data_IF_976788575773
#
_entry.id   IF_976788575773
#
_cell.length_a   1.000
_cell.length_b   1.000
_cell.length_c   1.000
_cell.angle_alpha   90.00
_cell.angle_beta   90.00
_cell.angle_gamma   90.00
#
_symmetry.space_group_name_H-M   'P 1'
#
loop_
_entity.id
_entity.type
_entity.pdbx_description
1 polymer ?
#
# COMPACT_ATOMS: atom_id res chain seq x y z
N UNK A 1 6.15 -35.15 -5.38
CA UNK A 1 6.40 -33.86 -5.94
C UNK A 1 6.16 -32.97 -4.69
N UNK A 2 7.41 -32.47 -4.03
CA UNK A 2 7.19 -30.86 -3.02
C UNK A 2 7.35 -30.12 -4.08
N UNK A 3 5.82 -29.59 -4.25
CA UNK A 3 5.52 -28.00 -4.79
C UNK A 3 5.85 -27.33 -3.88
N UNK A 4 7.42 -26.68 -3.78
CA UNK A 4 8.36 -25.83 -3.03
C UNK A 4 7.38 -24.68 -3.50
N UNK A 5 5.94 -24.20 -2.76
CA UNK A 5 5.64 -22.79 -2.71
C UNK A 5 7.24 -21.99 -2.33
N UNK A 6 7.61 -21.35 -3.05
CA UNK A 6 9.06 -20.50 -3.03
C UNK A 6 8.06 -18.88 -2.63
N UNK A 7 8.89 -18.08 -1.57
CA UNK A 7 8.07 -17.15 -1.59
C UNK A 7 8.21 -16.06 -2.41
N UNK A 8 8.57 -16.14 -2.87
CA UNK A 8 8.44 -15.17 -4.66
C UNK A 8 7.01 -15.35 -5.24
N UNK A 9 6.52 -16.79 -5.62
CA UNK A 9 5.09 -16.74 -5.90
C UNK A 9 4.25 -16.15 -5.13
N UNK A 10 4.05 -16.18 -3.52
CA UNK A 10 3.53 -15.80 -2.38
C UNK A 10 3.26 -14.10 -3.14
N UNK A 11 4.97 -13.59 -2.62
CA UNK A 11 5.28 -12.11 -2.94
C UNK A 11 4.22 -11.47 -4.08
N UNK A 12 4.42 -12.53 -4.94
CA UNK A 12 3.86 -11.91 -6.23
C UNK A 12 1.94 -12.22 -6.20
N UNK A 13 1.65 -13.05 -6.08
CA UNK A 13 0.05 -13.42 -5.65
C UNK A 13 -0.02 -12.12 -4.58
N UNK A 14 0.34 -11.66 -4.01
CA UNK A 14 0.18 -10.72 -2.79
C UNK A 14 -0.30 -9.19 -3.29
N UNK A 15 1.16 -9.25 -4.23
CA UNK A 15 1.03 -7.77 -4.43
C UNK A 15 -0.12 -7.90 -6.21
N UNK A 16 -0.98 -8.83 -6.39
CA UNK A 16 -1.23 -8.48 -7.10
C UNK A 16 -2.76 -8.35 -6.87
N UNK A 17 -3.24 -8.88 -5.26
CA UNK A 17 -4.31 -8.04 -4.57
C UNK A 17 -4.18 -6.86 -3.76
N UNK A 18 -5.63 -6.29 -4.74
CA UNK A 18 -6.01 -4.84 -4.63
C UNK A 18 -6.16 -4.18 -2.92
N UNK A 19 -7.03 -5.07 -2.84
CA UNK A 19 -6.87 -4.76 -1.12
C UNK A 19 -5.98 -4.98 -0.27
N UNK A 20 -4.48 -5.61 -0.47
CA UNK A 20 -2.86 -5.97 -0.14
C UNK A 20 -2.51 -4.50 -0.29
N UNK A 21 -2.84 -3.83 -1.10
CA UNK A 21 -1.82 -2.71 -1.91
C UNK A 21 -2.81 -1.19 -0.97
N UNK A 22 -3.74 -1.72 -0.89
CA UNK A 22 -4.10 -0.58 0.46
C UNK A 22 -3.77 -0.43 1.59
N UNK A 23 -3.57 -1.59 2.31
CA UNK A 23 -3.09 -1.88 3.49
C UNK A 23 -2.00 -1.42 3.63
N UNK A 24 -1.06 -1.72 2.55
CA UNK A 24 -0.08 -1.64 2.11
C UNK A 24 0.47 -0.19 2.63
N UNK A 25 -0.25 0.84 2.06
CA UNK A 25 -0.26 2.75 1.54
C UNK A 25 -0.40 2.53 2.90
N UNK A 26 -1.39 2.27 3.70
CA UNK A 26 -1.99 2.68 5.10
C UNK A 26 -0.82 2.53 5.97
N UNK A 27 -0.03 0.97 6.03
CA UNK A 27 0.81 1.33 7.15
C UNK A 27 1.97 1.85 6.60
N UNK A 28 2.46 2.79 5.43
CA UNK A 28 3.54 3.23 4.78
C UNK A 28 3.17 4.73 5.79
N UNK A 29 1.73 5.38 5.59
CA UNK A 29 1.29 6.54 5.45
C UNK A 29 1.29 6.60 7.40
N UNK A 30 1.06 5.32 8.46
CA UNK A 30 1.31 5.08 9.64
C UNK A 30 2.65 5.25 9.96
N UNK A 31 3.55 4.98 9.55
CA UNK A 31 5.10 4.69 9.66
C UNK A 31 5.83 6.43 9.47
N UNK A 32 4.62 7.20 8.38
CA UNK A 32 5.50 8.53 7.72
C UNK A 32 4.98 9.22 9.49
N UNK A 33 3.75 9.07 9.88
CA UNK A 33 3.10 9.46 10.70
C UNK A 33 3.65 9.74 12.02
N UNK A 34 4.33 8.17 12.10
CA UNK A 34 5.47 8.03 13.54
C UNK A 34 6.15 8.92 13.28
N UNK A 35 6.79 9.04 12.45
CA UNK A 35 8.52 9.47 12.50
C UNK A 35 8.21 11.44 12.29
N UNK A 36 6.36 11.75 11.33
CA UNK A 36 6.61 13.03 11.74
C UNK A 36 6.01 13.63 13.53
N UNK A 37 5.48 12.84 14.15
CA UNK A 37 5.19 12.83 15.48
C UNK A 37 5.98 12.50 16.38
N UNK A 38 7.31 12.09 15.83
CA UNK A 38 8.89 12.29 16.60
C UNK A 38 9.38 12.90 16.43
N UNK A 39 9.60 14.00 15.34
CA UNK A 39 10.19 14.83 14.86
C UNK A 39 10.44 16.35 15.86
N UNK A 40 11.00 16.36 16.18
CA UNK A 40 11.32 17.79 16.86
C UNK A 40 10.90 19.05 15.70
N UNK A 41 11.19 19.29 14.75
CA UNK A 41 10.56 20.07 13.67
C UNK A 41 8.54 19.85 13.46
N UNK A 42 7.92 20.80 13.70
CA UNK A 42 6.54 21.00 13.71
C UNK A 42 5.94 20.78 11.98
N UNK A 43 5.49 20.16 11.77
CA UNK A 43 5.62 19.63 10.32
C UNK A 43 3.92 19.31 10.13
N UNK A 44 3.27 20.23 9.39
CA UNK A 44 2.12 20.43 8.88
C UNK A 44 1.75 20.04 7.43
N UNK A 45 1.16 18.61 7.22
CA UNK A 45 0.38 18.34 6.35
C UNK A 45 -0.90 17.99 5.99
N UNK A 46 -1.22 18.08 4.97
CA UNK A 46 -2.90 17.60 4.77
C UNK A 46 -3.16 16.09 4.86
N UNK A 47 -4.06 15.50 5.80
CA UNK A 47 -4.34 14.13 5.86
C UNK A 47 -4.45 13.54 4.25
N UNK A 48 -4.87 14.10 3.36
CA UNK A 48 -4.76 13.46 1.94
C UNK A 48 -3.39 13.10 1.98
N UNK A 49 -2.40 14.26 1.50
CA UNK A 49 -0.98 13.80 1.71
C UNK A 49 -0.53 12.65 2.26
N UNK A 50 -0.69 12.60 3.49
CA UNK A 50 -0.27 12.27 5.03
C UNK A 50 -0.65 10.80 4.40
N UNK A 51 -1.90 10.26 3.53
CA UNK A 51 -2.52 8.83 3.56
C UNK A 51 -2.07 8.72 2.22
N UNK A 52 -0.72 8.78 1.42
CA UNK A 52 -0.37 8.66 0.21
C UNK A 52 -1.63 8.83 -1.10
N UNK A 53 -2.78 9.48 -0.89
CA UNK A 53 -4.05 9.90 -1.61
C UNK A 53 -4.62 8.33 -1.89
N UNK A 54 -4.75 7.73 -0.86
CA UNK A 54 -5.49 6.41 -1.02
C UNK A 54 -6.94 6.61 -1.04
N UNK A 55 -7.51 7.83 -1.32
CA UNK A 55 -8.75 7.84 -1.54
C UNK A 55 -9.05 8.87 -3.20
N UNK A 56 -7.86 8.57 -3.85
CA UNK A 56 -7.96 8.89 -5.11
C UNK A 56 -8.58 8.10 -6.16
N UNK A 57 -9.59 7.82 -7.23
CA UNK A 57 -10.29 7.00 -8.15
C UNK A 57 -9.37 6.23 -8.77
N UNK A 58 -7.96 7.22 -9.17
CA UNK A 58 -7.12 7.09 -10.18
C UNK A 58 -6.37 5.52 -9.58
N UNK A 59 -6.34 5.24 -8.28
CA UNK A 59 -5.95 4.39 -7.16
C UNK A 59 -6.60 2.94 -7.49
N UNK A 60 -7.59 3.26 -7.62
CA UNK A 60 -8.81 2.21 -7.64
C UNK A 60 -8.71 1.76 -9.00
N UNK A 61 -8.66 2.34 -9.97
CA UNK A 61 -8.95 1.84 -11.34
C UNK A 61 -7.68 1.31 -11.30
N UNK A 62 -6.60 1.51 -11.31
CA UNK A 62 -5.16 1.39 -11.21
C UNK A 62 -5.08 -0.51 -10.69
N UNK A 63 -5.54 -0.83 -9.33
CA UNK A 63 -6.01 -1.45 -9.12
C UNK A 63 -6.73 -2.69 -9.06
N UNK A 64 -7.72 -2.56 -9.78
CA UNK A 64 -8.90 -3.15 -10.24
C UNK A 64 -8.22 -3.50 -11.18
N UNK A 65 -7.38 -3.21 -12.22
CA UNK A 65 -6.97 -3.84 -13.58
C UNK A 65 -6.07 -4.82 -13.55
N UNK A 66 -5.43 -5.07 -11.94
CA UNK A 66 -4.71 -6.34 -11.59
C UNK A 66 -5.88 -7.33 -11.26
N UNK A 67 -7.15 -7.05 -11.17
CA UNK A 67 -7.79 -8.15 -10.87
C UNK A 67 -8.64 -8.70 -12.32
N UNK A 68 -8.70 -7.86 -13.32
CA UNK A 68 -8.90 -8.79 -14.31
C UNK A 68 -7.53 -9.35 -15.55
N UNK A 69 -6.72 -9.28 -15.37
CA UNK A 69 -6.01 -10.26 -15.70
C UNK A 69 -6.11 -11.93 -15.57
N UNK A 70 -6.90 -12.73 -15.44
CA UNK A 70 -6.99 -14.06 -15.21
C UNK A 70 -7.10 -14.87 -16.78
#
# INVERSE_FOLDING_TARGET
MKLSLTPMHLGLALSQNPGYLKLRKIRAARRIARTIAQSQNRVYLSGNSLMLNIQDPSFDDSSDKLKSKK
#
